data_IF_152925893134
#
_entry.id   IF_152925893134
#
_cell.length_a   1.000
_cell.length_b   1.000
_cell.length_c   1.000
_cell.angle_alpha   90.00
_cell.angle_beta   90.00
_cell.angle_gamma   90.00
#
_symmetry.space_group_name_H-M   'P 1'
#
loop_
_entity.id
_entity.type
_entity.pdbx_description
1 polymer ?
#
# COMPACT_ATOMS: atom_id res chain seq x y z
N UNK A 1 -13.66 -13.63 1.38
CA UNK A 1 -14.44 -12.17 1.02
C UNK A 1 -15.18 -11.67 2.19
N UNK A 2 -14.19 -10.55 2.89
CA UNK A 2 -14.95 -10.03 3.92
C UNK A 2 -14.24 -8.34 3.77
N UNK A 3 -14.82 -7.52 3.02
CA UNK A 3 -13.92 -6.00 3.24
C UNK A 3 -15.04 -5.10 3.29
N UNK A 4 -16.52 -5.55 3.29
CA UNK A 4 -17.31 -4.90 2.36
C UNK A 4 -18.48 -3.99 3.72
N UNK A 5 -18.31 -4.79 4.58
CA UNK A 5 -19.38 -4.78 5.54
C UNK A 5 -18.76 -3.59 7.02
N UNK A 6 -17.89 -3.07 6.65
CA UNK A 6 -17.67 -1.98 7.59
C UNK A 6 -17.70 -0.48 6.96
N UNK A 7 -17.74 -0.45 5.22
CA UNK A 7 -18.06 0.92 4.67
C UNK A 7 -19.20 1.02 4.50
N UNK A 8 -20.55 -0.42 4.79
CA UNK A 8 -21.71 -0.32 4.42
C UNK A 8 -22.37 0.39 5.78
N UNK A 9 -21.63 0.16 6.93
CA UNK A 9 -21.92 0.52 8.50
C UNK A 9 -21.59 1.81 8.29
N UNK A 10 -20.13 2.53 7.83
CA UNK A 10 -20.54 4.03 7.73
C UNK A 10 -21.06 4.64 6.66
N UNK A 11 -21.79 4.03 5.41
CA UNK A 11 -22.40 4.72 4.87
C UNK A 11 -24.08 5.35 5.32
N UNK A 12 -24.54 3.52 6.33
CA UNK A 12 -25.42 3.85 7.25
C UNK A 12 -25.49 5.30 8.20
N UNK A 13 -24.70 5.17 8.69
CA UNK A 13 -24.30 6.18 10.04
C UNK A 13 -24.54 7.73 9.15
N UNK A 14 -24.06 7.63 7.98
CA UNK A 14 -23.73 9.18 7.93
C UNK A 14 -24.93 9.89 7.31
N UNK A 15 -26.01 8.34 6.38
CA UNK A 15 -27.13 8.61 5.92
C UNK A 15 -28.03 9.32 7.03
N UNK A 16 -28.02 8.58 8.12
CA UNK A 16 -28.87 8.79 9.45
C UNK A 16 -28.50 10.12 10.01
N UNK A 17 -27.34 10.81 10.10
CA UNK A 17 -26.69 11.34 10.23
C UNK A 17 -27.42 13.00 9.43
N UNK A 18 -27.47 13.01 8.29
CA UNK A 18 -28.10 13.99 7.55
C UNK A 18 -29.44 13.81 7.43
N UNK A 19 -30.64 12.99 7.97
CA UNK A 19 -31.82 12.79 8.37
C UNK A 19 -32.01 13.75 9.52
N UNK A 20 -31.45 13.62 11.00
CA UNK A 20 -31.42 14.02 12.14
C UNK A 20 -31.15 15.41 11.58
N UNK A 21 -30.19 16.23 10.94
CA UNK A 21 -29.71 17.27 10.52
C UNK A 21 -31.04 18.32 9.55
N UNK A 22 -31.61 17.77 8.88
CA UNK A 22 -32.93 17.94 8.33
C UNK A 22 -34.13 18.45 9.41
N UNK A 23 -34.13 17.08 10.15
CA UNK A 23 -35.35 17.49 11.04
C UNK A 23 -35.18 18.65 11.84
N UNK A 24 -34.15 18.58 12.85
CA UNK A 24 -33.57 19.97 13.32
C UNK A 24 -34.03 21.50 12.65
N UNK A 25 -33.66 20.99 11.02
CA UNK A 25 -33.73 22.59 10.49
C UNK A 25 -34.98 23.04 10.48
N UNK A 26 -35.92 21.74 10.33
CA UNK A 26 -37.52 21.80 10.20
C UNK A 26 -38.04 22.12 11.14
N UNK A 27 -37.55 21.98 12.70
CA UNK A 27 -38.40 22.31 13.76
C UNK A 27 -37.90 23.46 14.10
N UNK A 28 -36.71 23.89 14.15
CA UNK A 28 -36.23 25.12 14.02
C UNK A 28 -36.81 26.42 13.18
N UNK A 29 -37.53 25.93 11.95
CA UNK A 29 -39.06 26.99 11.25
C UNK A 29 -39.94 26.85 12.10
N UNK A 30 -40.17 25.79 12.29
CA UNK A 30 -42.08 25.59 12.80
C UNK A 30 -41.95 26.78 14.30
N UNK A 31 -40.89 26.95 14.76
CA UNK A 31 -40.49 27.84 16.45
C UNK A 31 -40.75 29.17 15.73
N UNK A 32 -39.92 29.55 14.89
CA UNK A 32 -39.93 31.00 14.19
C UNK A 32 -41.51 31.21 13.31
N UNK A 33 -42.15 30.23 13.50
CA UNK A 33 -43.97 30.46 12.60
C UNK A 33 -44.60 30.93 14.18
N UNK A 34 -44.24 30.22 15.35
CA UNK A 34 -45.39 30.22 16.28
C UNK A 34 -45.01 31.29 17.04
N UNK A 35 -44.19 32.28 16.94
CA UNK A 35 -43.58 33.45 17.53
C UNK A 35 -43.99 34.50 17.05
N UNK A 36 -44.51 34.73 15.63
CA UNK A 36 -44.83 35.98 14.90
C UNK A 36 -46.74 35.82 15.00
N UNK A 37 -47.18 34.83 15.42
CA UNK A 37 -48.75 34.69 15.80
C UNK A 37 -49.52 35.06 17.25
N UNK A 38 -48.52 35.30 18.05
CA UNK A 38 -48.92 35.80 19.01
C UNK A 38 -48.89 37.68 19.42
N UNK A 39 -48.38 38.75 18.22
CA UNK A 39 -48.25 39.14 18.95
C UNK A 39 -49.63 40.05 17.52
N UNK A 40 -50.90 39.79 17.52
CA UNK A 40 -51.58 40.73 17.05
C UNK A 40 -53.14 40.49 17.16
N UNK A 41 -53.48 40.29 18.54
CA UNK A 41 -55.10 40.34 19.12
C UNK A 41 -54.28 41.46 20.38
N UNK A 42 -54.99 42.59 19.97
CA UNK A 42 -55.78 43.67 20.90
C UNK A 42 -56.79 44.39 19.83
N UNK A 43 -57.40 43.87 20.11
CA UNK A 43 -59.44 44.53 19.86
C UNK A 43 -59.08 45.69 21.10
N UNK A 44 -59.65 46.84 20.57
CA UNK A 44 -60.06 48.13 21.49
C UNK A 44 -61.43 48.61 21.01
N UNK A 45 -62.13 48.37 22.18
CA UNK A 45 -63.52 48.67 22.20
C UNK A 45 -63.63 49.99 22.57
N UNK A 46 -64.69 50.79 21.80
CA UNK A 46 -64.56 52.19 21.65
C UNK A 46 -65.35 53.47 22.87
N UNK A 47 -64.08 53.92 23.79
CA UNK A 47 -64.81 54.88 24.06
C UNK A 47 -63.98 56.24 24.37
N UNK A 48 -64.43 57.34 24.80
CA UNK A 48 -63.75 58.56 24.35
C UNK A 48 -62.89 59.23 25.46
N UNK A 49 -61.67 59.07 25.47
CA UNK A 49 -60.63 59.88 26.32
C UNK A 49 -59.46 60.61 25.59
N UNK A 50 -59.32 61.59 25.78
CA UNK A 50 -58.52 62.66 25.26
C UNK A 50 -57.46 62.62 24.34
N UNK A 51 -57.74 63.24 23.01
CA UNK A 51 -56.63 63.16 21.90
C UNK A 51 -55.38 63.16 21.93
N UNK A 52 -54.97 64.12 23.07
CA UNK A 52 -53.38 64.22 22.94
C UNK A 52 -52.37 63.86 23.67
N UNK A 53 -53.07 62.90 24.15
CA UNK A 53 -51.94 62.40 25.29
C UNK A 53 -51.51 60.77 24.50
N UNK A 54 -52.64 60.55 24.00
CA UNK A 54 -52.51 59.16 23.06
C UNK A 54 -51.54 59.46 21.52
N UNK A 55 -51.59 60.59 20.96
CA UNK A 55 -51.27 60.86 20.23
C UNK A 55 -49.65 60.82 20.07
N UNK A 56 -49.04 61.36 21.56
CA UNK A 56 -47.85 61.05 22.22
C UNK A 56 -46.81 59.79 22.25
N UNK A 57 -48.19 58.84 22.62
CA UNK A 57 -47.98 57.35 23.52
C UNK A 57 -48.10 56.97 21.69
N UNK A 58 -48.96 57.04 21.03
CA UNK A 58 -49.00 56.35 19.72
C UNK A 58 -47.35 56.61 18.43
N UNK A 59 -46.84 58.17 18.84
CA UNK A 59 -45.94 58.66 18.38
C UNK A 59 -44.69 58.09 18.62
N UNK A 60 -44.26 57.88 20.08
CA UNK A 60 -43.26 57.09 20.93
C UNK A 60 -43.09 55.49 20.01
N UNK A 61 -44.49 54.81 19.98
CA UNK A 61 -44.97 53.61 19.67
C UNK A 61 -43.79 53.70 18.60
N UNK A 62 -44.62 54.17 17.43
CA UNK A 62 -44.14 54.29 15.60
C UNK A 62 -42.40 54.69 15.60
N UNK A 63 -41.99 55.66 16.63
CA UNK A 63 -40.85 55.74 17.23
C UNK A 63 -39.74 54.71 17.35
N UNK A 64 -40.11 53.71 18.40
CA UNK A 64 -39.51 53.03 18.78
C UNK A 64 -39.65 51.76 18.08
N UNK A 65 -40.77 51.68 17.10
CA UNK A 65 -40.53 50.79 16.04
C UNK A 65 -39.40 51.29 14.96
N UNK A 66 -39.91 52.50 14.42
CA UNK A 66 -39.01 52.38 13.15
C UNK A 66 -37.10 52.43 13.86
N UNK A 67 -37.02 53.01 15.06
CA UNK A 67 -35.59 52.25 15.73
C UNK A 67 -34.84 50.71 15.36
N UNK A 68 -36.40 50.02 15.53
CA UNK A 68 -36.16 48.46 16.10
C UNK A 68 -35.95 48.05 14.38
N UNK A 69 -36.62 48.47 13.33
CA UNK A 69 -36.52 48.50 12.30
C UNK A 69 -35.79 48.90 11.69
N UNK A 70 -34.91 50.11 11.86
CA UNK A 70 -33.94 50.56 11.39
C UNK A 70 -32.19 49.70 12.18
N UNK A 71 -32.48 48.92 12.92
CA UNK A 71 -31.33 48.49 13.75
C UNK A 71 -31.24 46.72 12.99
N UNK A 72 -32.44 46.54 12.65
CA UNK A 72 -32.90 45.00 12.25
C UNK A 72 -32.20 45.14 10.59
N UNK A 73 -32.47 46.17 9.72
CA UNK A 73 -32.15 46.54 8.44
C UNK A 73 -30.30 46.59 8.54
N UNK A 74 -29.81 47.51 9.47
CA UNK A 74 -28.74 47.65 9.68
C UNK A 74 -27.93 45.96 10.29
N UNK A 75 -28.42 45.50 11.11
CA UNK A 75 -27.90 44.00 11.19
C UNK A 75 -28.09 42.90 10.15
N UNK A 76 -29.11 43.10 8.92
CA UNK A 76 -29.53 42.15 8.15
C UNK A 76 -28.08 42.92 7.45
N UNK A 77 -27.71 44.40 6.99
CA UNK A 77 -26.83 44.47 5.91
C UNK A 77 -25.43 43.91 6.71
N UNK A 78 -25.15 44.15 7.66
CA UNK A 78 -23.80 43.55 8.57
C UNK A 78 -23.98 42.19 8.28
N UNK A 79 -24.66 41.66 7.78
CA UNK A 79 -24.71 39.92 8.03
C UNK A 79 -24.71 39.70 6.58
N UNK A 80 -25.31 40.39 5.20
CA UNK A 80 -25.00 40.33 4.13
C UNK A 80 -23.49 40.77 3.72
N UNK A 81 -22.95 41.69 4.38
CA UNK A 81 -21.54 42.00 4.21
C UNK A 81 -20.81 40.48 4.73
N UNK A 82 -20.72 40.72 5.78
CA UNK A 82 -20.02 38.84 6.29
C UNK A 82 -20.03 37.64 5.45
N UNK A 83 -21.62 37.56 4.78
CA UNK A 83 -21.46 36.42 3.97
C UNK A 83 -21.22 36.50 2.69
N UNK A 84 -21.04 38.11 2.09
CA UNK A 84 -20.72 38.24 1.00
C UNK A 84 -18.71 37.78 0.97
N UNK A 85 -18.51 38.50 2.11
CA UNK A 85 -17.33 38.08 2.41
C UNK A 85 -16.47 36.31 2.40
N UNK A 86 -17.42 36.13 2.87
CA UNK A 86 -17.14 34.58 3.31
C UNK A 86 -17.38 33.70 1.77
N UNK A 87 -18.25 34.30 1.20
CA UNK A 87 -18.70 33.86 -0.08
C UNK A 87 -17.67 34.13 -0.99
N UNK A 88 -16.88 35.03 -1.06
CA UNK A 88 -15.77 35.91 -1.48
C UNK A 88 -14.45 34.92 -1.96
N UNK A 89 -13.86 34.46 -0.32
CA UNK A 89 -13.34 33.76 0.30
C UNK A 89 -13.01 32.34 -0.13
N UNK A 90 -14.38 31.72 -0.15
CA UNK A 90 -15.00 29.94 -0.55
C UNK A 90 -15.08 30.40 -2.29
N UNK A 91 -15.30 31.46 -2.82
CA UNK A 91 -14.92 31.25 -4.40
C UNK A 91 -13.65 31.25 -5.20
N UNK A 92 -12.72 32.09 -3.91
CA UNK A 92 -11.33 31.58 -3.88
C UNK A 92 -10.19 30.54 -3.99
N UNK A 93 -11.09 30.06 -2.70
CA UNK A 93 -10.52 28.51 -2.34
C UNK A 93 -10.95 27.35 -3.04
N UNK A 94 -11.55 27.37 -3.70
CA UNK A 94 -12.55 26.63 -5.07
C UNK A 94 -12.09 26.93 -6.23
N UNK A 95 -11.70 28.53 -6.94
CA UNK A 95 -10.80 28.98 -7.71
C UNK A 95 -9.31 27.98 -7.40
N UNK A 96 -8.71 28.15 -6.36
CA UNK A 96 -7.53 27.72 -6.04
C UNK A 96 -7.49 26.07 -6.42
N UNK A 97 -8.22 25.73 -5.55
CA UNK A 97 -8.44 23.79 -5.45
C UNK A 97 -8.89 23.41 -7.00
N UNK A 98 -9.33 23.94 -7.92
CA UNK A 98 -9.28 23.57 -9.35
C UNK A 98 -8.20 24.41 -10.14
N UNK A 99 -7.33 24.79 -10.04
CA UNK A 99 -5.99 25.30 -10.41
C UNK A 99 -4.81 24.11 -9.90
N UNK A 100 -5.23 23.86 -8.67
CA UNK A 100 -4.66 22.43 -8.37
C UNK A 100 -4.70 21.58 -8.92
N UNK A 101 -6.26 21.21 -9.29
CA UNK A 101 -6.75 20.05 -9.84
C UNK A 101 -6.10 20.10 -11.49
N UNK A 102 -6.33 20.75 -11.82
CA UNK A 102 -6.07 21.17 -13.37
C UNK A 102 -4.87 21.26 -13.70
N UNK A 103 -3.42 21.51 -12.23
CA UNK A 103 -2.36 21.16 -12.56
C UNK A 103 -1.59 19.87 -12.22
N UNK A 104 -2.77 19.21 -11.11
CA UNK A 104 -2.22 17.86 -11.13
C UNK A 104 -2.58 17.30 -12.16
N UNK A 105 -3.90 17.36 -13.12
CA UNK A 105 -4.26 16.65 -13.93
C UNK A 105 -3.80 16.91 -15.43
N UNK A 106 -3.14 18.15 -15.24
CA UNK A 106 -1.79 18.58 -16.48
C UNK A 106 -0.86 17.77 -16.32
N UNK A 107 -0.33 17.13 -14.93
CA UNK A 107 0.75 16.52 -14.66
C UNK A 107 0.50 15.35 -14.84
N UNK A 108 -0.97 15.01 -14.07
CA UNK A 108 -1.31 13.45 -14.40
C UNK A 108 -1.18 13.24 -16.30
N UNK A 109 -1.52 14.04 -16.88
CA UNK A 109 -1.98 14.22 -18.14
C UNK A 109 -0.77 15.20 -18.80
N UNK A 110 -0.08 15.04 -18.78
CA UNK A 110 1.60 15.32 -19.08
C UNK A 110 1.94 14.82 -20.33
N UNK A 111 1.06 15.45 -21.18
CA UNK A 111 1.24 15.12 -22.61
C UNK A 111 0.03 15.51 -23.31
N UNK A 112 -0.54 16.69 -23.47
CA UNK A 112 -1.80 17.07 -24.00
C UNK A 112 -1.70 16.29 -26.06
N UNK A 113 -0.98 15.63 -26.22
CA UNK A 113 -1.20 15.14 -27.52
C UNK A 113 -0.85 13.76 -28.01
N UNK A 114 -0.12 12.66 -26.72
CA UNK A 114 -0.17 11.16 -27.17
C UNK A 114 0.03 10.61 -25.99
N UNK A 115 0.23 11.23 -24.67
CA UNK A 115 0.63 10.57 -23.37
C UNK A 115 -0.02 10.04 -22.53
N UNK A 116 -1.63 10.51 -22.74
CA UNK A 116 -3.13 9.81 -21.73
C UNK A 116 -3.07 8.14 -22.69
N UNK A 117 -3.28 8.34 -24.14
CA UNK A 117 -2.82 6.87 -24.63
C UNK A 117 -1.79 5.78 -24.49
N UNK A 118 -0.31 6.28 -24.15
CA UNK A 118 0.69 5.67 -24.41
C UNK A 118 0.78 5.23 -22.62
N UNK A 119 -0.26 5.87 -21.76
CA UNK A 119 0.12 5.17 -20.50
C UNK A 119 -1.11 4.19 -20.29
N UNK A 120 -2.16 4.92 -21.10
CA UNK A 120 -2.91 3.37 -20.81
C UNK A 120 -2.82 2.57 -21.64
N UNK A 121 -1.86 2.26 -22.85
CA UNK A 121 -1.62 1.42 -23.47
C UNK A 121 -0.24 0.35 -22.79
N UNK A 122 0.54 1.38 -22.35
CA UNK A 122 1.47 0.63 -21.02
C UNK A 122 1.38 -0.31 -19.83
N UNK A 123 -0.16 0.56 -19.18
CA UNK A 123 -0.88 -0.17 -18.10
C UNK A 123 -1.46 -1.30 -18.85
N UNK A 124 -2.29 -1.34 -19.88
CA UNK A 124 -2.29 -3.13 -20.25
C UNK A 124 -1.35 -3.30 -21.16
N UNK A 125 -0.24 -3.28 -21.45
CA UNK A 125 1.23 -4.03 -22.03
C UNK A 125 1.97 -4.57 -20.23
N UNK A 126 1.66 -3.99 -19.75
CA UNK A 126 2.42 -4.79 -18.19
C UNK A 126 1.33 -5.34 -17.34
N UNK A 127 0.18 -5.26 -17.64
CA UNK A 127 -0.97 -5.82 -17.22
C UNK A 127 -0.91 -7.25 -17.61
N UNK A 128 -0.67 -7.32 -18.89
CA UNK A 128 -0.08 -8.42 -20.39
C UNK A 128 0.71 -8.72 -20.11
N UNK A 129 2.14 -8.43 -19.78
CA UNK A 129 3.28 -8.70 -19.50
C UNK A 129 3.41 -9.85 -17.94
N UNK A 130 2.35 -9.06 -16.67
CA UNK A 130 2.24 -9.78 -15.55
C UNK A 130 1.66 -11.00 -15.95
N UNK A 131 0.49 -11.19 -16.72
CA UNK A 131 -0.14 -12.19 -17.16
C UNK A 131 0.69 -13.46 -17.13
N UNK A 132 1.45 -12.94 -18.15
CA UNK A 132 2.59 -13.84 -19.46
C UNK A 132 3.55 -14.55 -18.35
N UNK A 133 4.12 -13.65 -17.46
CA UNK A 133 5.47 -13.96 -15.97
C UNK A 133 4.36 -14.67 -14.89
N UNK A 134 3.18 -14.79 -14.76
CA UNK A 134 2.34 -15.39 -13.86
C UNK A 134 2.20 -16.85 -14.95
N UNK A 135 1.54 -16.82 -15.74
CA UNK A 135 1.84 -17.98 -16.32
C UNK A 135 2.96 -18.98 -16.37
N UNK A 136 3.82 -18.31 -16.91
CA UNK A 136 5.12 -18.66 -17.34
C UNK A 136 6.09 -19.51 -15.45
N UNK A 137 5.97 -18.70 -14.49
CA UNK A 137 5.92 -19.20 -13.60
C UNK A 137 4.85 -20.45 -12.51
N UNK A 138 3.86 -20.06 -13.11
CA UNK A 138 3.07 -21.41 -12.72
C UNK A 138 3.20 -22.78 -13.52
N UNK A 139 3.76 -22.25 -14.24
CA UNK A 139 4.51 -23.43 -15.35
C UNK A 139 5.83 -23.85 -15.36
N UNK A 140 6.45 -23.45 -14.68
CA UNK A 140 8.03 -23.59 -13.92
C UNK A 140 7.66 -24.15 -13.00
N UNK A 141 6.84 -24.01 -11.94
CA UNK A 141 6.38 -24.19 -10.53
C UNK A 141 5.78 -25.81 -11.12
N UNK A 142 5.38 -26.04 -12.07
CA UNK A 142 4.43 -27.36 -12.37
C UNK A 142 5.51 -28.27 -13.13
N UNK A 143 6.76 -27.73 -13.15
CA UNK A 143 8.04 -28.92 -14.15
C UNK A 143 8.78 -29.06 -12.81
N UNK A 144 9.15 -28.08 -12.00
CA UNK A 144 9.81 -28.17 -10.52
C UNK A 144 8.86 -29.49 -9.93
N UNK A 145 7.39 -29.48 -9.40
CA UNK A 145 6.78 -30.27 -8.74
C UNK A 145 7.39 -31.64 -9.86
N UNK A 146 7.10 -32.38 -11.19
CA UNK A 146 7.00 -33.02 -11.83
C UNK A 146 8.50 -33.27 -11.46
N UNK A 147 9.61 -33.14 -11.46
CA UNK A 147 11.21 -33.20 -11.80
C UNK A 147 11.48 -33.57 -10.08
N UNK A 148 11.00 -33.19 -8.81
CA UNK A 148 10.76 -33.48 -7.52
C UNK A 148 10.42 -34.76 -7.24
N UNK A 149 9.31 -34.84 -8.06
CA UNK A 149 8.12 -36.07 -7.41
C UNK A 149 8.98 -37.51 -8.48
N UNK A 150 9.61 -37.52 -9.55
CA UNK A 150 10.76 -37.86 -9.94
C UNK A 150 12.09 -38.32 -9.32
N UNK A 151 12.62 -37.14 -8.70
CA UNK A 151 13.60 -37.36 -7.73
C UNK A 151 13.22 -38.31 -6.77
N UNK A 152 11.87 -37.84 -5.82
CA UNK A 152 11.34 -38.97 -5.07
C UNK A 152 11.17 -40.30 -5.53
N UNK A 153 10.69 -40.32 -6.33
CA UNK A 153 11.01 -41.56 -7.18
C UNK A 153 12.28 -42.60 -7.32
N UNK A 154 13.42 -41.51 -7.84
CA UNK A 154 14.72 -42.19 -8.34
C UNK A 154 15.44 -42.61 -6.60
N UNK A 155 15.03 -41.74 -5.97
CA UNK A 155 15.83 -41.70 -4.43
C UNK A 155 14.79 -43.26 -3.71
N UNK A 156 13.79 -43.75 -3.87
CA UNK A 156 13.21 -44.50 -3.43
C UNK A 156 13.28 -45.91 -3.85
N UNK A 157 13.37 -45.76 -5.59
CA UNK A 157 13.94 -46.79 -6.33
C UNK A 157 15.79 -47.56 -5.83
N UNK A 158 16.23 -46.44 -5.22
CA UNK A 158 17.73 -46.28 -4.98
C UNK A 158 17.95 -47.02 -3.73
N UNK A 159 17.05 -46.45 -3.04
CA UNK A 159 16.95 -47.46 -1.61
C UNK A 159 16.55 -48.34 -1.34
N UNK A 160 15.53 -48.45 -2.27
CA UNK A 160 15.02 -50.46 -2.71
C UNK A 160 16.29 -51.12 -3.09
N UNK A 161 16.85 -51.11 -3.87
CA UNK A 161 18.14 -51.52 -4.37
C UNK A 161 18.97 -51.56 -3.39
N UNK A 162 19.51 -50.71 -2.81
CA UNK A 162 20.14 -50.81 -1.53
C UNK A 162 19.76 -51.50 -0.41
N UNK A 163 18.54 -52.02 -0.06
CA UNK A 163 18.28 -52.50 1.27
C UNK A 163 17.57 -54.07 0.60
N UNK A 164 18.52 -55.10 0.59
CA UNK A 164 18.54 -56.11 0.73
C UNK A 164 19.05 -56.72 1.84
N UNK A 165 19.45 -56.02 2.71
CA UNK A 165 19.85 -57.60 4.10
C UNK A 165 19.36 -56.92 5.49
N UNK A 166 18.08 -58.21 5.68
CA UNK A 166 17.99 -58.35 6.94
C UNK A 166 16.46 -58.16 7.55
N UNK A 167 15.76 -59.35 8.06
CA UNK A 167 14.69 -59.52 8.80
C UNK A 167 12.81 -59.24 8.23
N UNK A 168 12.92 -60.09 8.01
CA UNK A 168 11.66 -61.25 8.89
C UNK A 168 10.01 -60.67 8.79
N UNK A 169 9.00 -61.74 8.88
CA UNK A 169 7.90 -61.61 8.44
C UNK A 169 6.90 -61.06 9.95
N UNK A 170 5.72 -60.16 9.56
CA UNK A 170 4.55 -60.47 10.45
C UNK A 170 3.76 -59.36 9.91
N UNK A 171 2.74 -59.17 9.14
CA UNK A 171 1.40 -58.49 8.84
C UNK A 171 1.56 -58.09 7.12
N UNK A 172 2.00 -58.72 6.29
CA UNK A 172 2.49 -58.09 4.83
C UNK A 172 0.74 -57.99 4.39
N UNK A 173 0.29 -59.05 4.28
CA UNK A 173 -0.82 -59.83 3.30
C UNK A 173 -1.82 -58.71 2.63
N UNK A 174 -2.17 -57.85 4.30
CA UNK A 174 -3.26 -56.78 4.00
C UNK A 174 -2.71 -55.84 3.90
N UNK A 175 -0.74 -55.09 4.20
CA UNK A 175 -0.73 -53.90 3.62
C UNK A 175 -0.36 -53.97 1.83
N UNK A 176 0.17 -55.41 1.81
CA UNK A 176 0.39 -56.07 0.27
C UNK A 176 -0.72 -55.75 -1.10
N UNK A 177 -2.19 -56.59 -0.14
CA UNK A 177 -3.08 -56.34 -0.98
C UNK A 177 -3.75 -54.41 -0.96
N UNK A 178 -3.90 -53.67 0.41
CA UNK A 178 -3.94 -52.50 0.07
C UNK A 178 -3.56 -51.86 -1.09
N UNK A 179 -2.27 -51.75 -1.02
CA UNK A 179 -0.81 -51.51 -2.06
C UNK A 179 -1.34 -52.11 -3.33
N UNK A 180 -1.38 -53.47 -3.57
CA UNK A 180 -1.74 -53.83 -4.82
C UNK A 180 -2.91 -52.58 -5.65
N UNK A 181 -3.88 -52.95 -4.32
CA UNK A 181 -5.45 -52.50 -4.50
C UNK A 181 -5.36 -50.74 -4.97
N UNK A 182 -4.79 -50.26 -4.26
CA UNK A 182 -4.31 -49.04 -4.66
C UNK A 182 -3.24 -48.84 -6.05
N UNK A 183 -2.35 -49.72 -6.34
CA UNK A 183 -1.52 -49.85 -7.87
C UNK A 183 -2.84 -49.94 -8.71
N UNK A 184 -3.70 -50.65 -8.74
CA UNK A 184 -4.30 -51.29 -9.46
C UNK A 184 -5.75 -50.03 -9.66
N UNK A 185 -6.09 -49.40 -8.74
CA UNK A 185 -7.18 -47.97 -8.81
C UNK A 185 -6.30 -47.17 -9.86
N UNK A 186 -5.22 -46.36 -9.40
CA UNK A 186 -4.36 -45.53 -10.05
C UNK A 186 -4.51 -46.00 -11.46
N UNK A 187 -3.91 -47.71 -11.95
CA UNK A 187 -4.18 -47.84 -13.18
C UNK A 187 -5.11 -47.85 -14.21
N UNK A 188 -6.07 -48.03 -13.41
CA UNK A 188 -7.52 -48.28 -13.69
C UNK A 188 -7.70 -46.36 -13.95
N UNK A 189 -7.14 -45.72 -12.88
CA UNK A 189 -7.48 -43.81 -13.55
C UNK A 189 -6.62 -44.08 -14.92
N UNK A 190 -5.39 -43.77 -14.81
CA UNK A 190 -4.64 -43.63 -15.84
C UNK A 190 -5.36 -44.16 -17.18
N UNK A 191 -5.65 -45.15 -17.53
CA UNK A 191 -6.04 -46.22 -18.26
C UNK A 191 -7.48 -45.52 -18.60
N UNK A 192 -8.11 -44.84 -17.70
CA UNK A 192 -9.75 -44.07 -18.29
C UNK A 192 -8.92 -42.88 -18.70
N UNK A 193 -8.09 -42.08 -18.14
CA UNK A 193 -7.84 -41.22 -18.68
C UNK A 193 -7.26 -41.18 -20.02
N UNK A 194 -6.33 -42.12 -20.05
CA UNK A 194 -5.59 -42.33 -21.60
C UNK A 194 -6.73 -42.88 -22.59
N UNK A 195 -7.82 -43.43 -22.29
CA UNK A 195 -8.96 -43.67 -23.02
C UNK A 195 -9.99 -42.20 -23.40
N UNK A 196 -10.10 -41.53 -22.52
CA UNK A 196 -10.69 -40.62 -22.83
C UNK A 196 -9.89 -39.84 -23.74
N UNK A 197 -8.78 -39.58 -23.49
CA UNK A 197 -8.09 -38.46 -24.95
C UNK A 197 -7.43 -39.74 -25.87
N UNK A 198 -7.88 -40.69 -26.47
CA UNK A 198 -7.68 -41.18 -27.51
C UNK A 198 -9.06 -41.50 -28.26
N UNK A 199 -10.29 -41.01 -27.10
CA UNK A 199 -12.01 -40.94 -27.72
C UNK A 199 -11.93 -39.41 -28.06
N UNK A 200 -11.21 -38.62 -27.50
CA UNK A 200 -11.14 -36.74 -28.41
C UNK A 200 -10.73 -36.94 -29.30
N UNK A 201 -9.39 -37.77 -29.15
CA UNK A 201 -8.58 -37.68 -31.09
C UNK A 201 -9.18 -38.25 -31.77
N UNK A 202 -9.99 -39.32 -31.45
CA UNK A 202 -10.95 -39.59 -32.71
C UNK A 202 -12.25 -38.79 -33.25
N UNK A 203 -12.68 -38.46 -32.10
CA UNK A 203 -13.44 -37.17 -32.43
C UNK A 203 -13.16 -36.06 -33.40
N UNK A 204 -11.80 -35.41 -32.81
CA UNK A 204 -11.28 -34.67 -33.29
C UNK A 204 -10.77 -34.78 -35.15
N UNK A 205 -9.85 -36.27 -35.36
CA UNK A 205 -10.02 -36.66 -36.42
C UNK A 205 -11.14 -36.95 -37.24
N UNK A 206 -11.83 -37.40 -36.58
CA UNK A 206 -13.56 -37.93 -37.12
C UNK A 206 -14.09 -36.34 -38.01
N UNK A 207 -14.03 -35.29 -37.24
CA UNK A 207 -14.54 -33.64 -37.92
C UNK A 207 -13.38 -33.21 -39.07
N UNK A 208 -12.37 -33.99 -38.58
CA UNK A 208 -10.83 -33.49 -39.68
C UNK A 208 -11.33 -34.12 -41.43
N UNK A 209 -11.58 -35.53 -40.94
CA UNK A 209 -11.94 -36.13 -42.06
C UNK A 209 -13.69 -35.66 -42.30
N UNK A 210 -14.32 -35.25 -42.33
CA UNK A 210 -15.46 -35.00 -42.85
C UNK A 210 -15.19 -33.75 -42.97
N UNK A 211 -14.23 -32.20 -42.48
CA UNK A 211 -13.91 -31.45 -43.37
C UNK A 211 -13.35 -31.33 -44.81
N UNK A 212 -12.36 -32.59 -45.04
CA UNK A 212 -11.69 -32.83 -46.27
C UNK A 212 -12.78 -33.53 -46.99
N UNK A 213 -13.29 -33.98 -46.40
CA UNK A 213 -14.17 -34.99 -47.43
C UNK A 213 -15.20 -33.74 -47.94
N UNK A 214 -15.97 -32.43 -47.55
CA UNK A 214 -16.57 -31.29 -47.74
C UNK A 214 -15.75 -30.77 -48.30
N UNK A 215 -14.45 -30.76 -48.51
CA UNK A 215 -13.43 -29.51 -49.00
C UNK A 215 -13.47 -30.10 -50.73
N UNK A 216 -13.25 -32.09 -50.22
CA UNK A 216 -12.65 -32.73 -51.61
C UNK A 216 -14.71 -32.53 -52.45
N UNK A 217 -15.56 -32.46 -52.15
CA UNK A 217 -16.59 -32.29 -52.56
C UNK A 217 -16.88 -30.77 -53.16
N UNK A 218 -16.25 -30.18 -52.66
CA UNK A 218 -16.37 -28.57 -53.48
C UNK A 218 -15.42 -28.82 -54.71
N UNK A 219 -14.36 -29.51 -54.82
CA UNK A 219 -13.46 -29.65 -55.45
C UNK A 219 -14.08 -30.33 -57.17
N UNK A 220 -14.93 -31.25 -56.64
CA UNK A 220 -15.16 -32.45 -57.13
C UNK A 220 -16.88 -31.70 -58.20
N UNK A 221 -17.23 -31.49 -57.22
CA UNK A 221 -18.83 -30.62 -57.56
C UNK A 221 -19.89 -31.61 -56.99
N UNK A 222 -20.87 -31.36 -56.78
CA UNK A 222 -22.32 -32.30 -56.11
C UNK A 222 -22.79 -33.28 -56.79
N UNK A 223 -22.29 -33.12 -57.64
CA UNK A 223 -22.56 -34.16 -58.83
C UNK A 223 -22.18 -35.78 -59.14
N UNK A 224 -20.97 -35.45 -57.88
CA UNK A 224 -20.01 -37.14 -57.78
C UNK A 224 -19.94 -37.62 -56.92
N UNK A 225 -20.19 -38.99 -56.55
CA UNK A 225 -19.78 -39.66 -55.55
C UNK A 225 -18.53 -39.91 -54.91
N UNK A 226 -17.99 -39.14 -54.14
CA UNK A 226 -16.88 -39.67 -53.09
C UNK A 226 -16.42 -40.99 -53.12
N UNK A 227 -17.33 -42.02 -52.64
CA UNK A 227 -17.00 -43.19 -52.12
C UNK A 227 -16.72 -43.82 -53.22
N UNK A 228 -17.42 -44.06 -54.39
CA UNK A 228 -17.10 -44.20 -55.89
C UNK A 228 -16.01 -43.62 -56.29
N UNK A 229 -15.35 -42.69 -56.07
CA UNK A 229 -13.83 -42.51 -56.62
C UNK A 229 -13.09 -42.95 -55.60
N UNK A 230 -13.16 -43.25 -53.94
CA UNK A 230 -12.37 -43.88 -53.34
C UNK A 230 -12.48 -45.61 -53.81
N UNK A 231 -13.33 -46.01 -54.12
CA UNK A 231 -13.57 -47.55 -54.34
C UNK A 231 -12.82 -48.00 -55.82
N UNK A 232 -12.51 -47.03 -56.46
CA UNK A 232 -12.03 -47.04 -57.72
C UNK A 232 -13.00 -47.14 -59.14
N UNK A 233 -14.00 -46.80 -58.46
CA UNK A 233 -15.41 -47.55 -59.77
C UNK A 233 -15.98 -46.26 -60.94
N UNK A 234 -15.21 -45.03 -59.80
CA UNK A 234 -15.70 -43.76 -61.00
C UNK A 234 -14.64 -43.40 -61.65
N UNK A 235 -15.31 -42.93 -63.08
CA UNK A 235 -14.88 -42.78 -64.26
C UNK A 235 -14.34 -40.77 -64.16
N UNK A 236 -14.15 -40.34 -62.98
CA UNK A 236 -14.17 -39.07 -62.40
C UNK A 236 -12.88 -38.83 -62.88
N UNK A 237 -11.92 -37.65 -63.55
CA UNK A 237 -11.30 -37.43 -63.67
C UNK A 237 -11.16 -35.91 -63.16
N UNK A 238 -9.96 -35.22 -62.20
CA UNK A 238 -10.38 -33.88 -61.47
C UNK A 238 -10.70 -33.05 -62.02
N UNK A 239 -11.37 -32.05 -61.60
CA UNK A 239 -11.58 -30.64 -62.17
C UNK A 239 -10.89 -29.88 -62.81
N UNK A 240 -9.48 -30.04 -61.98
CA UNK A 240 -8.18 -29.01 -62.58
C UNK A 240 -7.64 -29.69 -64.07
N UNK A 241 -7.62 -31.15 -64.16
CA UNK A 241 -7.50 -32.15 -65.41
C UNK A 241 -8.69 -31.63 -66.11
N UNK A 242 -10.00 -31.65 -65.95
CA UNK A 242 -10.65 -30.64 -66.79
C UNK A 242 -10.58 -29.72 -67.82
N UNK A 243 -10.02 -28.72 -67.17
CA UNK A 243 -9.90 -27.19 -66.88
C UNK A 243 -8.72 -27.03 -67.67
N UNK A 244 -7.70 -27.73 -67.41
CA UNK A 244 -6.21 -28.26 -67.93
C UNK A 244 -7.01 -28.62 -69.74
N UNK A 245 -7.42 -29.56 -69.84
CA UNK A 245 -8.12 -29.98 -71.04
C UNK A 245 -9.00 -29.69 -71.85
N UNK A 246 -9.80 -28.71 -71.26
CA UNK A 246 -10.87 -27.99 -71.80
C UNK A 246 -10.07 -26.51 -72.14
N UNK A 247 -8.69 -25.72 -71.43
CA UNK A 247 -7.95 -24.76 -72.05
C UNK A 247 -6.84 -24.88 -73.34
N UNK A 248 -6.54 -26.55 -72.99
CA UNK A 248 -5.33 -27.15 -74.37
C UNK A 248 -7.06 -26.67 -75.61
N UNK A 249 -7.27 -27.54 -75.41
CA UNK A 249 -8.84 -27.89 -76.87
C UNK A 249 -9.45 -26.33 -76.77
N UNK A 250 -9.61 -24.86 -75.98
CA UNK A 250 -9.43 -24.19 -76.46
C UNK A 250 -8.60 -23.10 -77.34
N UNK A 251 -7.22 -23.24 -76.63
CA UNK A 251 -6.14 -22.93 -77.16
C UNK A 251 -6.04 -23.56 -78.67
N UNK A 252 -6.36 -24.86 -78.86
CA UNK A 252 -6.25 -25.48 -80.09
C UNK A 252 -7.58 -24.82 -81.30
N UNK A 253 -8.52 -25.03 -80.79
CA UNK A 253 -9.73 -24.11 -81.54
C UNK A 253 -9.55 -22.54 -81.53
N UNK A 254 -8.59 -21.92 -80.63
CA UNK A 254 -8.02 -20.35 -81.37
C UNK A 254 -7.46 -20.46 -82.33
N UNK A 255 -6.15 -21.24 -82.43
CA UNK A 255 -5.10 -21.49 -83.15
C UNK A 255 -5.70 -22.03 -84.36
N UNK A 256 -6.93 -23.01 -84.95
CA UNK A 256 -7.40 -23.26 -85.47
C UNK A 256 -8.18 -22.11 -86.53
N UNK A 257 -8.93 -21.18 -85.51
CA UNK A 257 -9.74 -19.95 -85.84
C UNK A 257 -8.71 -18.72 -86.56
N UNK A 258 -8.07 -18.59 -85.78
CA UNK A 258 -6.63 -17.93 -86.42
C UNK A 258 -6.26 -18.16 -87.60
N UNK A 259 -5.53 -19.91 -88.03
CA UNK A 259 -5.52 -20.40 -89.50
C UNK A 259 -6.50 -20.33 -90.77
N UNK A 260 -7.89 -20.36 -89.87
CA UNK A 260 -9.22 -20.39 -90.72
C UNK A 260 -9.02 -18.61 -91.36
N UNK A 261 -9.20 -18.00 -90.65
CA UNK A 261 -8.97 -16.70 -90.59
C UNK A 261 -7.89 -15.77 -91.77
N UNK A 262 -6.84 -16.74 -91.64
CA UNK A 262 -5.94 -16.31 -92.83
C UNK A 262 -6.15 -16.70 -93.89
N UNK A 263 -7.86 -17.83 -94.34
CA UNK A 263 -7.98 -17.85 -95.85
C UNK A 263 -9.32 -17.11 -95.84
N UNK A 264 -9.77 -16.08 -95.67
CA UNK A 264 -10.61 -15.50 -95.38
C UNK A 264 -10.93 -14.47 -95.81
N UNK A 265 -9.99 -13.40 -97.05
CA UNK A 265 -9.71 -12.01 -97.65
C UNK A 265 -11.30 -11.70 -98.41
N UNK A 266 -12.23 -10.89 -97.66
CA UNK A 266 -12.93 -9.64 -98.11
C UNK A 266 -14.05 -9.49 -97.41
N UNK A 267 -13.88 -8.16 -97.11
CA UNK A 267 -14.52 -7.08 -96.95
C UNK A 267 -14.28 -6.03 -95.53
N UNK A 268 -13.77 -4.82 -95.67
CA UNK A 268 -14.17 -3.45 -96.29
C UNK A 268 -14.54 -2.87 -95.26
N UNK A 269 -13.76 -1.59 -94.94
CA UNK A 269 -14.43 -0.62 -95.06
C UNK A 269 -15.37 -0.18 -93.45
N UNK A 270 -14.73 -0.36 -91.96
CA UNK A 270 -15.41 0.50 -91.12
C UNK A 270 -14.26 -0.06 -89.92
N UNK A 271 -13.48 -1.07 -89.29
CA UNK A 271 -13.25 -1.27 -88.60
C UNK A 271 -12.05 -0.50 -88.07
N UNK A 272 -11.59 0.65 -88.60
CA UNK A 272 -10.17 1.27 -88.64
C UNK A 272 -10.67 2.36 -87.19
N UNK A 273 -12.01 2.47 -87.21
CA UNK A 273 -12.10 3.79 -86.36
C UNK A 273 -12.42 3.18 -85.02
N UNK A 274 -13.09 1.90 -85.23
CA UNK A 274 -13.15 1.07 -83.75
C UNK A 274 -11.82 0.18 -83.35
N UNK A 275 -11.18 0.14 -83.90
CA UNK A 275 -9.82 -0.57 -83.61
C UNK A 275 -9.31 0.70 -82.72
N UNK A 276 -8.81 1.48 -83.64
CA UNK A 276 -8.11 2.71 -83.01
C UNK A 276 -8.62 3.30 -81.52
N UNK A 277 -10.01 3.16 -81.70
CA UNK A 277 -10.50 3.45 -80.56
C UNK A 277 -9.88 2.41 -79.28
N UNK A 278 -10.07 1.11 -79.29
CA UNK A 278 -10.43 0.29 -78.72
C UNK A 278 -8.64 0.08 -78.53
N UNK A 279 -7.86 0.43 -79.16
CA UNK A 279 -6.57 0.25 -78.70
C UNK A 279 -5.63 1.39 -77.71
N UNK A 280 -6.35 2.83 -78.32
CA UNK A 280 -5.80 3.79 -77.39
C UNK A 280 -6.97 3.85 -76.43
N UNK A 281 -8.29 3.34 -76.02
CA UNK A 281 -8.44 2.97 -74.96
C UNK A 281 -8.18 2.14 -74.00
N UNK A 282 -7.58 1.16 -74.21
CA UNK A 282 -6.63 -0.39 -73.98
C UNK A 282 -5.29 0.80 -73.26
N UNK A 283 -4.79 1.02 -74.02
CA UNK A 283 -3.23 1.94 -73.81
C UNK A 283 -3.49 2.74 -72.76
N UNK A 284 -4.76 3.28 -72.73
CA UNK A 284 -5.21 4.42 -71.59
C UNK A 284 -5.38 3.92 -70.99
N UNK A 285 -5.74 2.45 -70.54
CA UNK A 285 -6.22 1.62 -69.20
C UNK A 285 -5.10 0.84 -68.77
N UNK A 286 -3.94 0.64 -69.23
CA UNK A 286 -2.97 0.13 -69.38
C UNK A 286 -1.61 0.94 -68.77
N UNK A 287 -1.95 2.57 -69.04
CA UNK A 287 -1.29 3.41 -68.39
C UNK A 287 -1.92 3.54 -67.19
N UNK A 288 -2.86 3.74 -67.00
CA UNK A 288 -3.45 3.98 -65.92
C UNK A 288 -2.98 2.46 -64.65
N UNK A 289 -3.07 1.44 -65.16
CA UNK A 289 -2.62 0.30 -64.33
C UNK A 289 -1.35 0.18 -64.11
N UNK A 290 -0.39 1.06 -64.95
CA UNK A 290 0.93 0.92 -64.79
C UNK A 290 1.36 2.03 -63.66
N UNK A 291 0.66 3.36 -63.49
CA UNK A 291 0.68 4.11 -62.60
C UNK A 291 -0.07 4.02 -61.28
N UNK A 292 -0.80 2.98 -61.37
CA UNK A 292 -1.20 2.48 -60.02
C UNK A 292 -0.55 1.76 -59.60
N UNK A 293 0.13 1.07 -60.07
CA UNK A 293 1.44 -0.35 -60.00
C UNK A 293 2.54 0.72 -59.38
N UNK A 294 2.98 1.93 -59.96
CA UNK A 294 4.09 2.84 -58.97
C UNK A 294 3.51 3.30 -58.29
N UNK A 295 2.28 3.73 -57.79
CA UNK A 295 1.72 4.06 -56.61
C UNK A 295 1.52 3.40 -55.30
N UNK A 296 1.17 1.69 -55.31
CA UNK A 296 1.04 0.88 -54.72
C UNK A 296 2.89 0.46 -54.61
N UNK A 297 3.80 0.98 -55.34
CA UNK A 297 5.02 0.43 -55.27
C UNK A 297 5.40 1.47 -54.07
N UNK A 298 5.18 2.68 -54.49
CA UNK A 298 5.58 3.91 -53.47
C UNK A 298 5.14 3.87 -51.86
N UNK A 299 4.31 3.58 -52.03
CA UNK A 299 3.03 3.23 -50.62
C UNK A 299 3.53 2.27 -50.07
N UNK A 300 4.09 1.11 -50.52
CA UNK A 300 4.78 0.26 -49.94
C UNK A 300 5.64 0.24 -49.28
N UNK A 301 6.80 0.95 -50.01
CA UNK A 301 8.29 1.60 -49.57
C UNK A 301 8.08 2.59 -48.62
N UNK A 302 7.28 3.51 -49.14
CA UNK A 302 6.97 4.05 -47.59
C UNK A 302 6.84 3.97 -46.39
N UNK A 303 5.57 2.57 -46.18
CA UNK A 303 5.06 1.85 -45.47
C UNK A 303 6.17 1.33 -44.94
N UNK A 304 6.90 0.73 -45.91
CA UNK A 304 8.26 0.30 -45.00
C UNK A 304 9.25 0.80 -44.43
N UNK A 305 9.49 2.30 -44.93
CA UNK A 305 10.55 2.94 -44.28
C UNK A 305 10.05 3.65 -42.81
N UNK A 306 8.43 3.83 -42.86
CA UNK A 306 7.84 4.19 -41.62
C UNK A 306 8.04 2.90 -40.55
N UNK A 307 7.71 1.94 -41.26
CA UNK A 307 7.68 0.74 -40.08
C UNK A 307 9.15 0.26 -39.60
N UNK A 308 10.30 0.77 -40.38
CA UNK A 308 11.20 0.30 -40.04
C UNK A 308 12.04 1.68 -38.96
N UNK A 309 11.79 3.05 -39.40
CA UNK A 309 11.37 4.14 -38.32
C UNK A 309 11.19 3.58 -37.03
N UNK A 310 9.97 3.16 -36.81
CA UNK A 310 9.45 3.15 -35.45
C UNK A 310 10.29 1.93 -35.17
N UNK A 311 10.48 0.92 -35.77
CA UNK A 311 10.99 -0.49 -35.20
C UNK A 311 12.36 0.18 -34.54
N UNK A 312 13.26 1.25 -35.26
CA UNK A 312 14.50 1.76 -34.40
C UNK A 312 13.85 2.72 -33.17
N UNK A 313 13.36 3.83 -33.37
CA UNK A 313 12.47 4.38 -32.28
C UNK A 313 12.34 3.64 -31.04
N UNK A 314 11.70 2.40 -31.30
CA UNK A 314 11.20 1.41 -30.37
C UNK A 314 12.63 1.07 -29.41
N UNK A 315 13.60 0.34 -30.42
CA UNK A 315 14.68 -0.01 -30.32
C UNK A 315 15.64 0.49 -29.36
N UNK A 316 15.44 1.64 -29.72
CA UNK A 316 16.57 3.11 -28.98
C UNK A 316 15.35 3.21 -28.02
N UNK A 317 14.39 2.95 -26.96
CA UNK A 317 13.42 3.52 -26.28
C UNK A 317 13.60 2.15 -25.30
N UNK A 318 13.59 1.47 -25.91
CA UNK A 318 14.55 -0.34 -25.01
C UNK A 318 15.21 0.01 -24.41
N UNK A 319 16.35 0.44 -24.98
CA UNK A 319 18.12 0.32 -24.94
C UNK A 319 17.48 1.53 -23.62
N UNK A 320 17.07 3.06 -23.83
CA UNK A 320 17.00 3.64 -22.60
C UNK A 320 16.08 2.94 -21.50
N UNK A 321 15.54 2.44 -21.56
CA UNK A 321 14.83 1.25 -20.30
C UNK A 321 15.01 0.84 -19.87
N UNK A 322 16.15 -0.16 -20.63
CA UNK A 322 17.24 -1.21 -19.81
C UNK A 322 18.37 0.05 -19.25
N UNK A 323 18.58 0.37 -19.62
CA UNK A 323 19.97 1.57 -18.84
C UNK A 323 19.15 2.26 -17.72
N UNK A 324 17.78 2.82 -17.56
CA UNK A 324 17.04 3.21 -16.46
C UNK A 324 16.85 2.28 -15.22
N UNK A 325 16.89 1.17 -15.81
CA UNK A 325 16.38 -0.09 -14.88
C UNK A 325 17.69 -0.29 -14.51
N UNK A 326 18.85 -0.35 -15.34
CA UNK A 326 20.16 -0.90 -14.34
C UNK A 326 20.64 0.20 -13.61
N UNK A 327 20.49 1.66 -13.81
CA UNK A 327 20.96 2.78 -12.78
C UNK A 327 20.03 2.61 -11.67
N UNK A 328 18.65 1.90 -11.61
CA UNK A 328 17.73 1.81 -10.67
C UNK A 328 18.03 0.72 -9.71
N UNK A 329 18.68 -0.51 -10.44
CA UNK A 329 18.63 -1.55 -9.56
C UNK A 329 20.22 -1.00 -8.73
N UNK A 330 21.25 -0.43 -9.12
CA UNK A 330 22.86 -0.26 -9.04
C UNK A 330 22.58 1.20 -7.46
N UNK A 331 21.33 2.13 -7.73
CA UNK A 331 21.10 2.65 -6.80
C UNK A 331 20.36 1.97 -5.60
N UNK A 332 19.52 0.88 -6.10
CA UNK A 332 18.75 -0.22 -4.71
C UNK A 332 19.68 -0.17 -4.29
N UNK A 333 20.87 -1.20 -4.57
CA UNK A 333 21.92 -2.03 -4.01
C UNK A 333 22.70 -1.20 -3.15
N UNK A 334 23.00 0.02 -3.69
CA UNK A 334 23.69 1.22 -2.84
C UNK A 334 22.73 1.27 -1.87
N UNK A 335 21.87 2.32 -1.91
CA UNK A 335 21.08 2.32 -0.96
C UNK A 335 20.54 1.42 -0.06
N UNK A 336 20.85 0.29 -0.55
CA UNK A 336 20.49 -1.53 0.86
C UNK A 336 21.92 -1.20 1.32
N UNK A 337 22.64 -0.78 0.80
CA UNK A 337 23.94 -1.16 1.82
C UNK A 337 24.47 -0.17 2.62
N UNK A 338 24.15 1.26 2.41
CA UNK A 338 24.18 2.14 3.30
C UNK A 338 22.97 2.11 4.28
N UNK A 339 22.06 1.66 4.19
CA UNK A 339 20.68 0.99 5.53
C UNK A 339 21.47 -0.25 6.47
N UNK A 340 22.29 -0.91 5.58
CA UNK A 340 22.81 -1.62 5.99
C UNK A 340 24.16 -1.09 7.39
N UNK A 341 25.03 -0.34 6.88
CA UNK A 341 25.52 0.44 7.51
C UNK A 341 25.58 0.87 8.84
N UNK A 342 24.08 2.16 8.34
CA UNK A 342 23.11 2.49 9.43
C UNK A 342 23.03 2.07 10.37
N UNK A 343 22.30 0.48 10.06
CA UNK A 343 21.98 0.12 10.89
C UNK A 343 22.96 -0.84 12.12
N UNK A 344 24.04 -0.89 11.27
CA UNK A 344 25.29 -1.71 12.24
C UNK A 344 25.38 0.02 13.03
N UNK A 345 25.45 1.00 12.69
CA UNK A 345 25.77 2.14 13.44
C UNK A 345 25.10 2.29 14.48
N UNK A 346 24.02 2.06 14.38
CA UNK A 346 23.11 2.47 15.32
C UNK A 346 23.06 1.45 16.69
N UNK A 347 23.16 -0.17 15.82
CA UNK A 347 23.45 -0.74 17.13
C UNK A 347 24.60 -0.59 17.89
N UNK A 348 25.77 0.06 16.96
CA UNK A 348 27.32 -0.16 18.25
C UNK A 348 26.95 1.23 18.99
N UNK A 349 25.92 2.49 19.01
CA UNK A 349 25.69 4.06 19.37
C UNK A 349 24.20 3.62 20.71
N UNK A 350 23.14 2.00 20.70
CA UNK A 350 22.46 1.74 21.69
C UNK A 350 23.40 1.00 22.43
N UNK A 351 24.51 -0.03 21.80
CA UNK A 351 25.35 -0.79 22.78
C UNK A 351 26.32 0.30 23.85
N UNK A 352 26.83 1.48 23.31
CA UNK A 352 27.41 2.25 23.80
C UNK A 352 26.23 2.67 24.60
N UNK A 353 25.39 3.27 24.65
CA UNK A 353 24.21 3.77 25.44
C UNK A 353 24.02 2.97 26.77
N UNK A 354 23.81 1.71 26.18
CA UNK A 354 23.89 0.66 27.82
C UNK A 354 25.09 0.76 28.81
N UNK A 355 26.21 0.62 28.28
CA UNK A 355 27.33 1.16 28.75
C UNK A 355 27.32 2.45 29.40
N UNK A 356 26.97 3.51 28.73
CA UNK A 356 26.84 4.84 29.58
C UNK A 356 25.69 4.37 31.04
N UNK A 357 24.32 3.68 30.67
CA UNK A 357 23.25 3.43 31.71
C UNK A 357 24.35 2.53 32.24
N UNK A 358 24.63 1.01 32.83
CA UNK A 358 25.41 0.60 33.83
C UNK A 358 26.44 1.31 34.31
N UNK A 359 27.11 2.23 33.57
CA UNK A 359 28.18 3.27 34.46
C UNK A 359 27.75 4.71 35.39
N UNK A 360 26.15 4.59 34.91
CA UNK A 360 25.64 5.64 35.39
C UNK A 360 25.22 4.52 36.83
N UNK A 361 24.74 3.68 36.56
CA UNK A 361 24.33 3.12 37.85
C UNK A 361 25.43 2.54 39.08
N UNK A 362 26.15 2.53 38.21
CA UNK A 362 27.46 2.19 39.08
C UNK A 362 27.67 3.14 39.92
N UNK A 363 27.86 4.64 39.54
CA UNK A 363 28.55 5.60 40.41
C UNK A 363 27.41 6.44 41.06
N UNK A 364 26.19 6.05 40.67
CA UNK A 364 24.80 5.89 41.80
C UNK A 364 24.36 5.38 42.99
N UNK A 365 25.05 4.29 42.65
CA UNK A 365 25.77 3.09 43.78
C UNK A 365 26.80 3.62 44.63
N UNK A 366 27.78 4.15 44.25
CA UNK A 366 29.02 4.54 44.73
C UNK A 366 28.52 5.95 45.98
N UNK A 367 28.10 6.56 44.98
CA UNK A 367 27.42 7.79 45.41
C UNK A 367 26.62 7.67 46.84
N UNK A 368 25.26 6.38 46.66
CA UNK A 368 24.47 6.54 47.57
C UNK A 368 25.22 5.73 48.84
N UNK A 369 26.32 4.83 48.91
CA UNK A 369 27.26 4.41 49.55
C UNK A 369 27.98 5.60 50.81
N UNK A 370 28.53 6.45 49.44
CA UNK A 370 29.09 6.92 50.48
C UNK A 370 28.06 8.30 50.89
N UNK A 371 27.31 8.27 50.49
CA UNK A 371 26.01 9.11 51.65
C UNK A 371 26.14 8.51 52.66
N UNK A 372 25.33 6.88 52.76
CA UNK A 372 25.14 6.61 53.39
C UNK A 372 26.61 6.25 54.97
N UNK A 373 27.51 6.72 54.82
CA UNK A 373 29.22 6.18 55.22
C UNK A 373 28.92 7.20 56.14
N UNK A 374 28.73 8.78 54.89
CA UNK A 374 28.48 10.39 55.62
C UNK A 374 27.98 10.21 56.92
N UNK A 375 26.75 9.86 56.64
CA UNK A 375 25.45 9.39 57.78
C UNK A 375 26.06 8.94 58.88
N UNK A 376 26.64 8.07 58.50
CA UNK A 376 27.10 6.81 59.54
C UNK A 376 28.48 7.72 60.48
N UNK A 377 29.55 8.56 60.10
CA UNK A 377 30.10 9.27 60.20
C UNK A 377 29.63 10.17 61.62
N UNK A 378 28.29 10.86 60.88
CA UNK A 378 27.94 12.02 61.44
C UNK A 378 27.52 11.54 62.65
N UNK A 379 26.19 10.36 63.08
CA UNK A 379 26.19 9.94 63.64
C UNK A 379 27.30 9.85 65.31
N UNK A 380 28.05 9.27 64.47
CA UNK A 380 29.22 8.98 65.41
C UNK A 380 29.77 9.74 65.43
N UNK A 381 30.01 10.90 65.12
CA UNK A 381 30.83 11.86 65.38
C UNK A 381 29.62 13.12 66.89
N UNK A 382 28.45 12.39 66.39
CA UNK A 382 27.22 12.94 67.25
C UNK A 382 27.46 12.47 68.79
N UNK A 383 27.43 10.88 69.02
CA UNK A 383 27.85 9.91 69.56
C UNK A 383 29.03 10.66 70.60
N UNK A 384 30.34 10.18 70.02
CA UNK A 384 31.53 10.95 70.27
C UNK A 384 31.41 12.57 71.43
N UNK A 385 30.68 13.40 70.47
CA UNK A 385 30.52 14.65 71.13
C UNK A 385 29.72 14.21 72.40
N UNK A 386 28.89 13.97 72.75
CA UNK A 386 27.37 13.47 73.62
C UNK A 386 28.18 12.84 75.02
N UNK A 387 28.91 11.68 74.83
CA UNK A 387 30.29 11.10 75.48
C UNK A 387 31.05 11.66 76.00
N UNK A 388 32.17 12.82 75.40
CA UNK A 388 32.76 13.65 75.69
C UNK A 388 32.20 15.02 76.63
N UNK A 389 30.78 14.59 76.59
CA UNK A 389 30.31 15.84 77.49
C UNK A 389 29.71 15.54 78.28
N UNK A 390 29.09 14.47 78.56
CA UNK A 390 28.87 13.22 79.65
C UNK A 390 30.22 13.14 80.70
N UNK A 391 31.50 13.24 79.93
CA UNK A 391 32.72 12.65 80.62
C UNK A 391 33.15 14.07 80.81
N UNK A 392 33.30 15.44 80.89
CA UNK A 392 33.15 16.69 81.02
C UNK A 392 32.32 16.79 82.36
N UNK A 393 31.16 16.57 82.56
CA UNK A 393 30.12 17.00 83.38
C UNK A 393 30.42 16.00 84.85
N UNK A 394 31.09 14.72 84.35
CA UNK A 394 31.28 13.77 85.15
C UNK A 394 32.60 14.23 86.20
N UNK A 395 33.83 14.81 85.22
CA UNK A 395 34.71 14.77 85.69
C UNK A 395 34.68 16.42 86.55
N UNK A 396 33.64 17.32 86.31
CA UNK A 396 33.79 18.53 87.06
C UNK A 396 32.94 18.19 88.56
N UNK A 397 32.14 17.19 88.52
CA UNK A 397 31.67 16.72 90.01
C UNK A 397 32.62 16.16 90.58
N UNK A 398 33.00 15.31 90.29
CA UNK A 398 34.49 14.43 90.95
C UNK A 398 35.18 15.69 91.42
N UNK A 399 35.93 16.66 90.73
CA UNK A 399 36.42 17.76 91.21
C UNK A 399 35.87 18.88 92.56
N UNK A 400 34.55 18.93 91.87
CA UNK A 400 33.77 19.81 93.10
C UNK A 400 33.48 18.57 94.36
N UNK A 401 33.38 17.29 94.45
CA UNK A 401 33.32 16.77 95.77
C UNK A 401 34.79 16.28 96.11
N UNK A 402 35.73 16.45 95.59
CA UNK A 402 37.32 16.33 96.02
C UNK A 402 37.44 17.64 96.34
N UNK A 403 37.10 18.75 96.26
CA UNK A 403 37.25 20.53 96.76
C UNK A 403 36.75 20.56 97.82
N UNK A 404 35.46 19.97 98.27
CA UNK A 404 34.24 20.30 99.19
C UNK A 404 35.35 19.10 100.42
N UNK A 405 35.61 17.79 100.19
CA UNK A 405 36.14 17.11 100.75
C UNK A 405 37.78 17.43 101.89
N UNK A 406 38.37 18.29 100.60
CA UNK A 406 39.66 18.99 100.77
C UNK A 406 39.17 20.15 102.29
N UNK A 407 38.09 20.58 101.56
CA UNK A 407 37.54 22.06 102.12
C UNK A 407 37.18 21.64 103.88
N UNK A 408 37.07 20.52 104.19
CA UNK A 408 35.96 19.59 105.06
C UNK A 408 37.11 19.16 106.09
N UNK A 409 38.46 18.76 105.22
CA UNK A 409 39.52 18.01 105.92
C UNK A 409 40.26 19.31 106.50
N UNK A 410 40.67 20.58 105.74
CA UNK A 410 41.11 22.04 105.77
C UNK A 410 40.52 22.21 107.46
N UNK A 411 39.03 22.26 107.40
CA UNK A 411 38.39 23.02 108.93
C UNK A 411 38.45 21.74 109.99
N UNK A 412 38.41 20.65 109.92
CA UNK A 412 39.07 19.48 110.48
C UNK A 412 40.56 19.80 111.05
N UNK A 413 41.40 20.48 110.35
CA UNK A 413 42.93 20.57 110.75
C UNK A 413 42.72 21.89 111.12
N UNK A 414 42.36 22.94 110.91
CA UNK A 414 41.68 23.91 111.76
C UNK A 414 41.91 24.26 113.00
N UNK A 415 40.38 23.08 113.30
CA UNK A 415 40.03 22.86 114.58
C UNK A 415 40.57 21.94 115.46
N UNK A 416 41.40 20.94 115.02
CA UNK A 416 43.05 20.11 115.77
C UNK A 416 43.87 21.14 115.85
N UNK A 417 44.51 22.11 115.17
CA UNK A 417 45.48 23.26 115.52
C UNK A 417 45.31 23.98 116.38
N UNK A 418 44.06 24.62 116.61
CA UNK A 418 43.33 25.80 117.62
C UNK A 418 43.36 24.56 118.74
N UNK A 419 42.88 23.57 119.04
CA UNK A 419 42.91 22.84 120.34
C UNK A 419 44.19 22.05 120.30
N UNK A 420 45.33 21.85 119.62
CA UNK A 420 46.71 22.06 119.87
C UNK A 420 47.02 23.23 120.26
N UNK A 421 46.55 24.47 119.87
CA UNK A 421 47.35 25.82 121.04
C UNK A 421 46.57 25.90 122.03
N UNK A 422 45.46 25.49 122.31
CA UNK A 422 44.69 25.62 124.15
C UNK A 422 45.79 24.90 124.46
N UNK A 423 45.98 23.25 123.82
CA UNK A 423 46.45 22.55 125.03
C UNK A 423 47.90 22.41 125.13
N UNK A 424 48.31 23.59 124.06
CA UNK A 424 50.16 24.10 124.15
C UNK A 424 50.13 25.46 125.90
N UNK A 425 49.17 26.11 125.29
CA UNK A 425 48.54 27.11 126.76
C UNK A 425 48.70 26.86 127.76
N UNK A 426 47.45 25.36 127.94
CA UNK A 426 47.67 25.19 129.58
C UNK A 426 48.72 24.01 129.62
N UNK A 427 49.30 23.77 128.98
CA UNK A 427 50.71 22.94 129.07
C UNK A 427 51.31 24.20 129.70
N UNK A 428 51.66 25.43 129.19
CA UNK A 428 52.45 26.64 129.52
C UNK A 428 51.64 26.91 130.91
N UNK A 429 51.11 26.73 131.27
CA UNK A 429 50.06 27.26 132.17
C UNK A 429 50.42 26.25 133.37
N UNK A 430 50.67 24.88 133.08
CA UNK A 430 50.62 23.97 134.33
C UNK A 430 52.49 24.25 134.68
N UNK A 431 52.90 24.43 133.65
CA UNK A 431 54.55 24.68 133.81
C UNK A 431 54.69 26.09 134.70
N UNK A 432 54.05 27.07 134.65
CA UNK A 432 54.13 28.20 134.71
C UNK A 432 53.56 27.83 136.90
N UNK A 433 52.48 26.94 136.47
CA UNK A 433 52.21 26.55 137.88
C UNK A 433 53.24 25.68 139.07
N UNK A 434 53.55 24.60 138.11
CA UNK A 434 54.64 24.37 138.85
C UNK A 434 56.25 24.74 138.68
N UNK A 435 56.22 25.88 138.21
CA UNK A 435 57.08 27.05 138.69
C UNK A 435 57.00 28.37 139.96
N UNK A 436 55.87 28.13 140.29
CA UNK A 436 55.50 28.91 141.52
C UNK A 436 55.24 27.71 142.40
N UNK A 437 55.35 26.29 142.66
CA UNK A 437 55.30 25.48 143.22
C UNK A 437 56.73 25.28 143.81
N UNK A 438 57.58 25.27 143.38
CA UNK A 438 59.10 24.96 144.38
C UNK A 438 59.65 26.57 144.29
#
# INVERSE_FOLDING_TARGET
MSSGEPVREQFSALQKQQKERLNQLKEKSNKKKVDASVSMNLEVDSGPFPIEENNNVIASIIANQQENLNEQIRELRDENGRLRKLLAEKDYEVGYLRRIQEEERQAFIGGNTVGGDAIATKIVELSKKNRELSAELESERAKLKKLSIKCKELESINNKTQGDVQRTPINDDENKAEKEMKELRDKVKDLQARYTEAKCQLDITKQELKKVQKALEKEVGDTVNIQAILNGTSNWRGRQQQIITLQEKINELKSRTIMNSSNGLNDDWDSNNLATKYDETVSLAQQRHRDEIRRIERERKDLFEQQKQEIQTIRNEQQTLKDKLEQSKTRNIILTNEIKTLREQLKTSLEKSKHDDELIDVLLKQQQQMKITQEQLQKDLDIKFKINTELEQTNKLDQMKQTNMIKQLQLILDQKETKIRELEMHLDENKIEKLISQ
#
